data_IF_136227912399
#
_entry.id   IF_136227912399
#
_cell.length_a   1.000
_cell.length_b   1.000
_cell.length_c   1.000
_cell.angle_alpha   90.00
_cell.angle_beta   90.00
_cell.angle_gamma   90.00
#
_symmetry.space_group_name_H-M   'P 1'
#
loop_
_entity.id
_entity.type
_entity.pdbx_description
1 polymer ?
#
# COMPACT_ATOMS: atom_id res chain seq x y z
N UNK A 1 -13.72 15.85 -12.38
CA UNK A 1 -12.31 15.91 -13.26
C UNK A 1 -11.67 16.08 -12.55
N UNK A 2 -11.57 17.76 -12.11
CA UNK A 2 -10.31 18.04 -11.15
C UNK A 2 -9.54 16.85 -10.11
N UNK A 3 -10.72 16.74 -9.69
CA UNK A 3 -10.49 16.08 -8.14
C UNK A 3 -10.24 14.57 -8.75
N UNK A 4 -10.13 14.10 -10.12
CA UNK A 4 -9.46 13.03 -10.04
C UNK A 4 -7.42 13.38 -10.86
N UNK A 5 -7.88 14.40 -11.27
CA UNK A 5 -6.38 14.73 -11.91
C UNK A 5 -5.72 15.13 -10.16
N UNK A 6 -6.21 16.13 -9.74
CA UNK A 6 -5.35 16.09 -8.42
C UNK A 6 -5.34 14.74 -7.44
N UNK A 7 -6.29 14.19 -7.29
CA UNK A 7 -5.90 12.97 -6.71
C UNK A 7 -5.10 11.81 -7.65
N UNK A 8 -4.92 11.79 -8.87
CA UNK A 8 -3.74 11.27 -9.92
C UNK A 8 -2.50 11.65 -9.44
N UNK A 9 -2.13 13.28 -9.35
CA UNK A 9 -0.94 14.15 -9.27
C UNK A 9 -0.23 13.79 -7.61
N UNK A 10 -1.43 14.02 -7.16
CA UNK A 10 -0.82 13.58 -5.59
C UNK A 10 -0.36 12.29 -5.79
N UNK A 11 -0.90 11.28 -6.02
CA UNK A 11 -0.65 9.59 -6.22
C UNK A 11 0.61 9.83 -6.64
N UNK A 12 1.08 10.22 -7.88
CA UNK A 12 2.26 10.34 -8.31
C UNK A 12 3.72 10.49 -7.84
N UNK A 13 3.28 11.86 -7.25
CA UNK A 13 4.17 11.64 -5.89
C UNK A 13 4.47 11.21 -4.69
N UNK A 14 3.64 9.89 -4.80
CA UNK A 14 3.61 9.06 -3.60
C UNK A 14 4.30 7.38 -4.29
N UNK A 15 4.71 7.99 -5.65
CA UNK A 15 5.34 6.46 -5.90
C UNK A 15 6.36 6.11 -5.46
N UNK A 16 7.05 7.36 -5.04
CA UNK A 16 8.76 6.62 -4.38
C UNK A 16 8.23 6.18 -3.27
N UNK A 17 6.66 5.93 -2.64
CA UNK A 17 6.59 5.56 -1.28
C UNK A 17 6.14 4.38 -1.40
N UNK A 18 5.22 4.08 -2.83
CA UNK A 18 5.17 2.80 -3.36
C UNK A 18 6.08 1.53 -3.53
N UNK A 19 7.40 2.31 -4.03
CA UNK A 19 8.69 1.69 -4.03
C UNK A 19 8.93 1.58 -2.61
N UNK A 20 8.69 1.82 -1.67
CA UNK A 20 9.23 1.58 -0.21
C UNK A 20 9.50 0.10 0.12
N UNK A 21 8.08 -0.57 -0.62
CA UNK A 21 7.96 -1.97 -0.08
C UNK A 21 8.91 -3.16 -1.23
N UNK A 22 9.44 -2.06 -2.30
CA UNK A 22 10.72 -2.41 -2.98
C UNK A 22 12.29 -2.40 -2.05
N UNK A 23 12.13 -1.86 -1.09
CA UNK A 23 13.60 -0.69 -0.38
C UNK A 23 13.10 -1.51 0.97
N UNK A 24 12.29 -2.27 1.27
CA UNK A 24 11.61 -3.18 2.33
C UNK A 24 11.66 -4.52 1.76
N UNK A 25 11.86 -5.17 0.48
CA UNK A 25 12.22 -5.96 -0.02
C UNK A 25 13.99 -6.20 0.18
N UNK A 26 15.05 -4.81 0.24
CA UNK A 26 16.43 -4.78 0.48
C UNK A 26 16.52 -5.00 2.38
N UNK A 27 15.86 -4.50 2.81
CA UNK A 27 15.81 -4.15 4.27
C UNK A 27 15.70 -5.50 5.18
N UNK A 28 14.68 -6.60 3.99
CA UNK A 28 14.56 -7.61 4.60
C UNK A 28 15.48 -8.43 4.11
N UNK A 29 16.13 -8.43 3.28
CA UNK A 29 17.36 -9.41 3.29
C UNK A 29 18.52 -9.43 4.45
N UNK A 30 18.35 -8.29 4.81
CA UNK A 30 19.79 -8.28 5.91
C UNK A 30 18.80 -8.21 7.07
N UNK A 31 17.68 -8.36 7.34
CA UNK A 31 17.33 -8.46 9.03
C UNK A 31 16.66 -9.54 9.43
N UNK A 32 16.34 -11.07 8.21
CA UNK A 32 15.66 -12.18 8.52
C UNK A 32 14.11 -12.02 8.58
N UNK A 33 13.76 -13.51 7.99
CA UNK A 33 12.73 -13.73 7.74
C UNK A 33 11.58 -13.46 9.05
N UNK A 34 11.87 -13.57 9.63
CA UNK A 34 10.86 -13.16 10.83
C UNK A 34 10.80 -11.86 11.26
N UNK A 35 11.77 -10.89 11.01
CA UNK A 35 11.48 -9.63 11.56
C UNK A 35 10.26 -8.58 10.02
N UNK A 36 10.56 -9.52 9.00
CA UNK A 36 9.62 -9.50 7.57
C UNK A 36 8.13 -9.84 8.04
N UNK A 37 8.25 -10.84 8.09
CA UNK A 37 6.79 -11.30 8.56
C UNK A 37 5.97 -10.52 9.37
N UNK A 38 6.77 -9.82 10.72
CA UNK A 38 6.12 -9.30 11.61
C UNK A 38 5.56 -7.92 11.22
N UNK A 39 6.62 -7.07 10.42
CA UNK A 39 6.89 -5.94 9.63
C UNK A 39 4.94 -6.40 8.49
N UNK A 40 4.92 -6.99 7.76
CA UNK A 40 3.89 -7.37 6.75
C UNK A 40 2.88 -7.41 7.49
N UNK A 41 2.84 -7.96 8.54
CA UNK A 41 1.53 -7.99 9.53
C UNK A 41 1.00 -6.55 10.40
N UNK A 42 2.09 -5.92 10.42
CA UNK A 42 2.06 -4.74 11.19
C UNK A 42 0.83 -4.27 10.09
N UNK A 43 2.03 -3.71 9.19
CA UNK A 43 1.57 -3.15 7.75
C UNK A 43 -0.20 -3.47 7.50
N UNK A 44 -0.76 -4.73 7.39
CA UNK A 44 -2.17 -4.68 7.34
C UNK A 44 -2.52 -4.39 8.61
N UNK A 45 -2.49 -5.01 9.53
CA UNK A 45 -3.31 -4.22 10.85
C UNK A 45 -3.72 -3.02 10.61
N UNK A 46 -2.68 -2.13 10.33
CA UNK A 46 -2.38 -0.28 10.41
C UNK A 46 -3.43 0.16 9.54
N UNK A 47 -3.19 -0.71 7.96
CA UNK A 47 -4.04 -0.38 6.94
C UNK A 47 -5.69 -0.85 6.83
N UNK A 48 -5.58 -2.12 7.79
CA UNK A 48 -7.12 -2.40 8.17
C UNK A 48 -8.09 -1.28 9.09
N UNK A 49 -6.68 -0.48 9.99
CA UNK A 49 -7.70 0.26 11.18
C UNK A 49 -7.85 1.85 10.29
N UNK A 50 -7.06 2.18 9.37
CA UNK A 50 -7.18 3.35 8.67
C UNK A 50 -8.97 2.82 7.53
N UNK A 51 -8.78 1.60 6.77
CA UNK A 51 -9.36 1.54 5.69
C UNK A 51 -11.21 1.39 6.49
N UNK A 52 -10.87 0.78 7.84
CA UNK A 52 -12.08 0.45 8.61
C UNK A 52 -12.46 2.02 9.04
N UNK A 53 -11.84 2.60 9.50
CA UNK A 53 -11.75 3.85 10.10
C UNK A 53 -12.83 5.06 8.62
N UNK A 54 -11.73 4.64 7.89
CA UNK A 54 -12.04 6.12 6.49
C UNK A 54 -13.78 5.25 6.40
N UNK A 55 -13.85 3.73 5.59
CA UNK A 55 -15.12 3.54 4.86
C UNK A 55 -16.37 3.58 6.03
N UNK A 56 -16.20 3.70 7.73
CA UNK A 56 -17.25 3.95 8.49
C UNK A 56 -17.36 5.39 8.20
N UNK A 57 -16.75 6.25 9.02
CA UNK A 57 -16.35 7.62 9.12
C UNK A 57 -16.96 8.56 8.33
N UNK A 58 -15.88 8.64 7.60
CA UNK A 58 -16.27 9.50 6.53
C UNK A 58 -17.23 9.20 5.29
N UNK A 59 -17.23 7.95 5.03
CA UNK A 59 -17.94 7.00 4.04
C UNK A 59 -18.88 6.50 4.20
N UNK A 60 -19.37 6.40 5.51
CA UNK A 60 -20.55 5.69 6.19
C UNK A 60 -21.13 4.39 5.28
N UNK A 61 -20.07 3.33 4.83
CA UNK A 61 -20.18 2.37 4.40
C UNK A 61 -20.61 1.08 5.12
N UNK A 62 -20.90 0.79 6.14
CA UNK A 62 -21.08 0.35 7.75
C UNK A 62 -20.65 -1.15 7.03
N UNK A 63 -19.21 -1.41 7.50
CA UNK A 63 -18.18 -2.53 7.12
C UNK A 63 -17.49 -2.69 8.28
N UNK A 64 -18.16 -4.40 8.98
CA UNK A 64 -17.47 -4.75 10.16
C UNK A 64 -15.66 -4.71 9.99
N UNK A 65 -15.04 -4.76 11.12
CA UNK A 65 -13.70 -4.89 11.01
C UNK A 65 -13.22 -6.33 10.42
N UNK A 66 -13.53 -7.01 10.75
CA UNK A 66 -12.80 -8.62 10.79
C UNK A 66 -13.27 -8.81 9.33
N UNK A 67 -14.10 -8.19 8.37
CA UNK A 67 -14.34 -8.02 7.12
C UNK A 67 -13.67 -6.96 6.46
N UNK A 68 -13.38 -5.62 6.88
CA UNK A 68 -11.55 -4.76 6.10
C UNK A 68 -10.62 -5.28 6.68
N UNK A 69 -10.59 -6.50 7.42
CA UNK A 69 -9.11 -7.08 7.27
C UNK A 69 -9.38 -8.16 6.81
N UNK A 70 -10.20 -9.02 6.22
CA UNK A 70 -9.92 -9.91 4.89
C UNK A 70 -10.07 -9.09 4.05
N UNK A 71 -10.34 -7.70 3.60
CA UNK A 71 -10.17 -7.10 2.03
C UNK A 71 -9.11 -6.60 2.16
N UNK A 72 -8.39 -5.93 3.27
CA UNK A 72 -7.19 -4.92 3.34
C UNK A 72 -6.09 -6.51 3.52
N UNK A 73 -6.16 -7.23 3.66
CA UNK A 73 -5.42 -8.62 3.42
C UNK A 73 -4.90 -9.42 2.24
N UNK A 74 -6.65 -9.27 1.88
CA UNK A 74 -6.38 -9.80 0.41
C UNK A 74 -5.46 -9.18 -0.73
N UNK A 75 -5.93 -7.78 -0.56
CA UNK A 75 -5.47 -6.36 -1.42
C UNK A 75 -4.24 -6.50 -1.24
N UNK A 76 -3.15 -6.85 -0.04
CA UNK A 76 -1.81 -6.97 0.64
C UNK A 76 -1.44 -7.85 -0.43
N UNK A 77 -2.42 -9.21 -0.34
CA UNK A 77 -1.36 -10.36 -0.91
C UNK A 77 -1.27 -10.25 -2.21
N UNK A 78 -2.18 -9.47 -3.14
CA UNK A 78 -2.33 -9.34 -4.45
C UNK A 78 -1.14 -8.37 -5.21
N UNK A 79 -0.83 -7.15 -4.23
CA UNK A 79 -0.09 -6.06 -4.38
C UNK A 79 1.44 -6.54 -4.16
N UNK A 80 1.76 -7.61 -3.06
CA UNK A 80 3.19 -8.16 -2.59
C UNK A 80 3.48 -9.24 -3.74
N UNK A 81 2.52 -9.78 -4.66
CA UNK A 81 2.78 -10.63 -5.74
C UNK A 81 3.12 -10.03 -7.03
N UNK A 82 3.17 -8.19 -7.02
CA UNK A 82 3.28 -7.97 -7.86
C UNK A 82 4.93 -6.77 -7.71
N UNK A 83 4.85 -6.55 -6.33
CA UNK A 83 5.94 -6.06 -6.06
C UNK A 83 7.38 -6.69 -5.76
N UNK A 84 6.86 -8.39 -5.82
CA UNK A 84 8.15 -9.04 -6.27
C UNK A 84 8.78 -8.77 -7.79
N UNK A 85 7.89 -8.69 -9.05
CA UNK A 85 8.14 -8.29 -9.85
C UNK A 85 8.70 -6.81 -10.23
N UNK A 86 7.55 -6.14 -9.38
CA UNK A 86 8.74 -4.56 -9.71
C UNK A 86 9.84 -4.31 -9.07
N UNK A 87 10.26 -4.89 -7.89
CA UNK A 87 11.17 -5.46 -7.67
C UNK A 87 12.40 -5.67 -8.57
N UNK A 88 12.25 -6.65 -9.24
CA UNK A 88 13.17 -7.67 -10.19
C UNK A 88 13.47 -6.60 -11.02
N UNK A 89 12.57 -5.85 -11.98
CA UNK A 89 12.47 -4.87 -12.89
C UNK A 89 13.33 -3.53 -12.55
N UNK A 90 13.02 -3.02 -11.31
CA UNK A 90 13.89 -1.91 -11.16
C UNK A 90 15.11 -2.19 -10.45
N UNK A 91 15.55 -3.22 -10.17
CA UNK A 91 17.30 -3.54 -10.54
C UNK A 91 18.03 -3.81 -11.46
N UNK A 92 16.96 -4.63 -11.97
CA UNK A 92 17.76 -4.62 -14.09
C UNK A 92 17.38 -3.18 -15.01
N UNK A 93 17.55 -2.28 -14.19
CA UNK A 93 17.22 -1.12 -15.18
C UNK A 93 16.10 -0.75 -15.85
N UNK A 94 15.23 -1.87 -15.51
CA UNK A 94 14.16 -1.60 -16.62
C UNK A 94 12.26 -0.87 -16.64
N UNK A 95 13.09 0.57 -16.79
CA UNK A 95 12.49 1.73 -15.73
C UNK A 95 10.64 1.77 -16.61
N UNK A 96 10.69 1.40 -17.94
CA UNK A 96 9.48 1.30 -18.07
C UNK A 96 8.21 0.34 -17.95
N UNK A 97 9.02 -1.40 -18.32
CA UNK A 97 8.38 -2.15 -17.09
C UNK A 97 8.00 -2.37 -15.72
N UNK A 98 8.93 -1.29 -14.62
CA UNK A 98 8.92 -0.69 -13.64
C UNK A 98 7.95 -0.13 -13.13
N UNK A 99 7.17 1.33 -14.31
CA UNK A 99 6.76 1.87 -14.52
C UNK A 99 5.09 1.38 -14.41
N UNK A 100 4.93 -0.07 -15.44
CA UNK A 100 3.53 -0.42 -15.87
C UNK A 100 3.64 -1.57 -14.79
N UNK A 101 4.30 -2.33 -14.21
CA UNK A 101 4.19 -3.16 -13.08
C UNK A 101 3.97 -2.35 -11.90
N UNK A 102 4.50 -1.24 -11.63
CA UNK A 102 3.78 0.41 -10.18
C UNK A 102 1.96 0.43 -10.69
N UNK A 103 1.69 0.81 -12.00
CA UNK A 103 0.26 1.05 -12.23
C UNK A 103 -0.63 -0.64 -12.08
N UNK A 104 0.04 -1.26 -12.63
CA UNK A 104 -0.88 -2.47 -12.43
C UNK A 104 -1.18 -2.75 -11.30
N UNK A 105 0.05 -3.13 -9.92
CA UNK A 105 -0.09 -3.64 -8.96
C UNK A 105 -1.36 -2.66 -8.11
N UNK A 106 -1.45 -1.48 -8.26
CA UNK A 106 -2.53 -0.37 -7.99
C UNK A 106 -3.86 -0.69 -8.39
N UNK A 107 -4.05 -1.10 -9.70
CA UNK A 107 -4.87 -1.12 -10.32
C UNK A 107 -5.88 -2.62 -9.50
N UNK A 108 -4.85 -3.45 -9.43
CA UNK A 108 -4.97 -4.74 -8.71
C UNK A 108 -5.71 -4.39 -7.49
N UNK A 109 -4.81 -3.84 -6.75
CA UNK A 109 -5.69 -3.69 -5.14
C UNK A 109 -7.00 -3.24 -5.02
N UNK A 110 -7.27 -1.77 -6.15
CA UNK A 110 -8.30 -0.83 -6.43
C UNK A 110 -9.38 -2.26 -7.03
N UNK A 111 -8.71 -2.82 -7.85
CA UNK A 111 -9.73 -4.51 -8.39
C UNK A 111 -10.33 -5.29 -7.36
N UNK A 112 -9.36 -5.51 -6.34
CA UNK A 112 -9.95 -6.29 -4.89
C UNK A 112 -10.94 -5.58 -3.97
N UNK A 113 -10.74 -4.03 -4.02
CA UNK A 113 -11.46 -3.27 -3.34
C UNK A 113 -12.54 -3.48 -4.33
N UNK A 114 -12.92 -3.43 -4.96
CA UNK A 114 -14.16 -3.05 -6.20
C UNK A 114 -14.98 -4.64 -6.30
N UNK A 115 -14.44 -5.79 -6.17
CA UNK A 115 -15.43 -6.86 -6.19
C UNK A 115 -15.93 -6.94 -5.08
N UNK A 116 -15.14 -6.77 -3.73
CA UNK A 116 -16.00 -6.84 -2.76
C UNK A 116 -17.06 -5.63 -2.18
N UNK A 117 -17.41 -4.78 -2.83
CA UNK A 117 -18.37 -3.64 -3.09
C UNK A 117 -18.99 -3.53 -4.51
N UNK A 118 -18.51 -4.58 -5.07
CA UNK A 118 -19.53 -4.42 -6.41
C UNK A 118 -20.81 -4.22 -6.57
N UNK A 119 -21.90 -4.45 -5.43
CA UNK A 119 -23.14 -4.69 -5.77
C UNK A 119 -23.56 -2.94 -5.03
N UNK A 120 -22.27 -2.26 -4.33
CA UNK A 120 -23.17 -0.59 -3.83
C UNK A 120 -22.44 0.26 -5.34
N UNK A 121 -23.66 0.47 -5.97
CA UNK A 121 -23.55 2.00 -6.79
C UNK A 121 -22.87 3.23 -6.06
N UNK A 122 -22.41 3.55 -6.53
CA UNK A 122 -21.45 5.20 -6.43
C UNK A 122 -20.21 4.78 -5.40
N UNK A 123 -20.22 3.51 -4.83
CA UNK A 123 -18.68 3.27 -4.32
C UNK A 123 -17.36 3.54 -4.87
N UNK A 124 -17.20 3.36 -6.15
CA UNK A 124 -15.74 3.07 -6.95
C UNK A 124 -15.06 3.93 -6.40
N UNK A 125 -15.40 5.40 -6.55
CA UNK A 125 -14.59 6.46 -7.16
C UNK A 125 -13.92 6.30 -5.04
N UNK A 126 -14.80 6.34 -4.25
CA UNK A 126 -14.51 6.60 -2.44
C UNK A 126 -13.63 5.53 -2.09
N UNK A 127 -13.77 4.44 -2.81
CA UNK A 127 -12.51 3.57 -2.88
C UNK A 127 -11.06 3.59 -3.05
N UNK A 128 -11.58 4.02 -4.37
CA UNK A 128 -9.91 4.66 -4.56
C UNK A 128 -9.36 5.69 -3.88
N UNK A 129 -10.01 6.57 -3.39
CA UNK A 129 -9.36 8.28 -2.10
C UNK A 129 -9.31 7.14 -1.16
N UNK A 130 -10.13 6.50 -0.67
CA UNK A 130 -9.34 5.76 0.63
C UNK A 130 -8.23 4.62 0.49
N UNK A 131 -8.72 4.02 -0.77
CA UNK A 131 -6.96 2.87 -0.92
C UNK A 131 -5.52 3.70 -1.27
N UNK A 132 -6.07 5.06 -1.87
CA UNK A 132 -4.80 6.22 -1.88
C UNK A 132 -4.36 6.62 -0.59
N UNK A 133 -5.40 7.00 0.37
CA UNK A 133 -4.97 7.79 1.73
C UNK A 133 -4.51 6.83 2.55
N UNK A 134 -4.90 5.64 2.34
CA UNK A 134 -4.43 4.07 3.07
C UNK A 134 -3.25 4.11 2.86
N UNK A 135 -2.99 3.94 1.25
CA UNK A 135 -1.44 3.77 1.13
C UNK A 135 -0.49 4.63 1.36
N UNK A 136 -0.78 6.09 1.12
CA UNK A 136 -0.01 7.53 1.20
C UNK A 136 0.45 7.10 2.84
N UNK A 137 -0.55 6.91 3.97
CA UNK A 137 -0.36 7.05 5.26
C UNK A 137 0.45 5.81 5.50
N UNK A 138 0.05 4.73 5.56
CA UNK A 138 0.86 3.33 6.09
C UNK A 138 2.42 3.55 5.61
N UNK A 139 2.73 4.37 3.96
CA UNK A 139 4.08 4.15 3.82
C UNK A 139 4.71 5.54 4.50
N UNK A 140 4.14 6.88 4.62
CA UNK A 140 4.62 7.88 5.79
C UNK A 140 4.94 7.01 6.52
N UNK A 141 4.01 6.39 7.81
CA UNK A 141 4.53 6.11 8.61
C UNK A 141 5.26 4.84 8.58
N UNK A 142 5.44 4.02 7.56
CA UNK A 142 6.68 3.19 8.08
C UNK A 142 8.12 3.33 7.04
N UNK A 143 8.12 4.47 6.46
CA UNK A 143 9.14 5.15 5.89
C UNK A 143 10.04 5.83 6.87
N UNK A 144 9.09 6.52 8.32
CA UNK A 144 9.18 7.08 9.20
C UNK A 144 10.16 6.23 10.49
N UNK A 145 9.17 5.40 10.21
CA UNK A 145 9.91 4.01 11.62
C UNK A 145 11.25 3.48 10.50
N UNK A 146 11.05 3.11 9.55
CA UNK A 146 12.55 2.93 9.06
C UNK A 146 13.57 3.45 8.70
N UNK A 147 13.35 4.84 8.51
CA UNK A 147 14.06 5.87 8.68
C UNK A 147 15.30 6.52 10.20
N UNK A 148 14.00 6.26 11.11
CA UNK A 148 14.30 6.55 12.95
C UNK A 148 14.82 5.17 13.10
N UNK A 149 14.75 3.90 12.45
CA UNK A 149 15.01 2.92 12.69
C UNK A 149 16.38 2.84 12.46
N UNK A 150 17.03 3.31 10.77
CA UNK A 150 18.48 3.31 10.04
C UNK A 150 19.27 4.03 11.19
N UNK A 151 18.64 5.54 11.19
CA UNK A 151 19.55 6.29 11.71
C UNK A 151 20.29 5.97 13.39
N UNK A 152 19.30 5.02 14.25
CA UNK A 152 19.95 4.96 15.80
C UNK A 152 20.68 3.62 15.23
N UNK A 153 20.53 3.02 14.60
CA UNK A 153 22.08 1.77 14.09
C UNK A 153 23.30 2.55 13.62
N UNK A 154 23.20 3.57 12.40
CA UNK A 154 24.28 4.19 11.92
C UNK A 154 24.96 5.29 13.25
N UNK A 155 24.27 5.63 14.15
CA UNK A 155 24.76 6.18 15.74
C UNK A 155 25.74 5.73 16.36
N UNK A 156 25.54 4.34 16.36
CA UNK A 156 26.00 3.19 16.86
C UNK A 156 27.31 2.37 15.93
N UNK A 157 28.12 3.20 15.02
CA UNK A 157 29.12 2.87 14.50
C UNK A 157 29.85 4.10 13.68
#
# INVERSE_FOLDING_TARGET
>A
MKKLYLGLLFFLSLLPLVSADVIAGEALAYSGWSFVIFLMVLIVVVETILFWLLINKPFKLKVGFWRSLLIVAVANIVTFIVGIFISITMFNGLIPIFLIAAILSIILEWGVYLLFFARKKNVKIKLFFISLIVNAVSYALFGLVYYAFVRSISTYY
#
